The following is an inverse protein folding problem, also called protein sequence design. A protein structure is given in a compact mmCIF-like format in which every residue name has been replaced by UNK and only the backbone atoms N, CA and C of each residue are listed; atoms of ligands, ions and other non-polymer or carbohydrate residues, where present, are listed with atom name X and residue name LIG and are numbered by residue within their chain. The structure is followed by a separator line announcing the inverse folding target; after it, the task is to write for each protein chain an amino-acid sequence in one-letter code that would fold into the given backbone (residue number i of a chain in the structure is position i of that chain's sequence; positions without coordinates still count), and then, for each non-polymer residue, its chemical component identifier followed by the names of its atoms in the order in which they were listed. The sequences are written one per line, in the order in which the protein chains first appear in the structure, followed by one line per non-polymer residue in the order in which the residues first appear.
data_IF_392022680057
#
_entry.id   IF_392022680057
#
_cell.length_a   1.000
_cell.length_b   1.000
_cell.length_c   1.000
_cell.angle_alpha   90.00
_cell.angle_beta   90.00
_cell.angle_gamma   90.00
#
_symmetry.space_group_name_H-M   'P 1'
#
loop_
_entity.id
_entity.type
_entity.pdbx_description
1 polymer ?
#
# COMPACT_ATOMS: atom_id res chain seq x y z
N UNK A 1 5.57 -40.63 -43.76
CA UNK A 1 5.51 -39.05 -43.40
C UNK A 1 5.59 -38.95 -42.12
N UNK A 2 7.25 -38.55 -41.92
CA UNK A 2 7.59 -37.96 -40.89
C UNK A 2 6.98 -36.89 -39.80
N UNK A 3 6.44 -37.06 -39.11
CA UNK A 3 6.20 -35.20 -38.58
C UNK A 3 7.29 -35.06 -37.54
N UNK A 4 8.02 -33.84 -38.25
CA UNK A 4 8.68 -33.14 -37.65
C UNK A 4 8.50 -32.46 -36.21
N UNK A 5 8.93 -33.20 -35.08
CA UNK A 5 7.99 -32.94 -33.50
C UNK A 5 8.96 -31.46 -33.22
N UNK A 6 7.68 -30.74 -32.36
CA UNK A 6 8.48 -29.31 -31.88
C UNK A 6 9.18 -29.47 -30.68
N UNK A 7 9.86 -28.65 -30.63
CA UNK A 7 11.04 -28.83 -29.33
C UNK A 7 10.26 -29.43 -28.12
N UNK A 8 10.55 -30.29 -27.82
CA UNK A 8 9.57 -31.40 -25.95
C UNK A 8 10.10 -29.95 -25.15
N UNK A 9 9.17 -29.63 -24.38
CA UNK A 9 8.86 -28.35 -23.10
C UNK A 9 9.23 -29.52 -22.20
N UNK A 10 10.28 -29.20 -21.49
CA UNK A 10 10.47 -30.01 -19.94
C UNK A 10 9.70 -29.63 -19.35
N UNK A 11 8.85 -30.20 -18.18
CA UNK A 11 8.13 -30.22 -17.52
C UNK A 11 6.60 -30.26 -17.35
N UNK A 12 6.52 -32.11 -16.48
CA UNK A 12 4.88 -31.73 -16.49
C UNK A 12 4.70 -31.14 -15.26
N UNK A 13 3.31 -30.21 -15.50
CA UNK A 13 2.97 -29.65 -14.42
C UNK A 13 3.04 -30.83 -12.80
N UNK A 14 3.08 -30.31 -11.58
CA UNK A 14 3.00 -31.09 -10.67
C UNK A 14 1.37 -31.23 -10.46
N UNK A 15 1.26 -32.42 -9.93
CA UNK A 15 0.17 -32.96 -9.53
C UNK A 15 -0.87 -31.91 -8.57
N UNK A 16 -2.26 -31.55 -8.94
CA UNK A 16 -2.85 -30.65 -8.02
C UNK A 16 -2.90 -31.57 -6.55
N UNK A 17 -2.18 -31.39 -5.19
CA UNK A 17 -2.23 -32.03 -4.16
C UNK A 17 -3.56 -31.54 -3.42
N UNK A 18 -4.37 -32.62 -3.10
CA UNK A 18 -5.65 -32.57 -2.33
C UNK A 18 -5.35 -32.43 -1.16
N UNK A 19 -5.79 -31.72 -0.46
CA UNK A 19 -5.65 -30.94 1.35
C UNK A 19 -5.55 -32.17 2.47
N UNK A 20 -4.40 -32.40 2.68
CA UNK A 20 -4.35 -33.62 3.77
C UNK A 20 -3.37 -32.54 4.77
N UNK A 21 -4.15 -33.12 6.53
CA UNK A 21 -3.40 -32.34 6.88
C UNK A 21 -2.21 -31.39 7.70
N UNK A 22 -2.87 -30.63 8.59
CA UNK A 22 -1.40 -29.78 8.77
C UNK A 22 0.06 -29.66 8.24
N UNK A 23 0.46 -28.51 7.29
CA UNK A 23 1.72 -28.75 6.88
C UNK A 23 3.38 -28.83 7.74
N UNK A 24 3.55 -30.05 7.19
CA UNK A 24 5.03 -29.41 8.20
C UNK A 24 5.73 -28.12 7.97
N UNK A 25 5.31 -27.25 7.70
CA UNK A 25 5.59 -26.03 7.36
C UNK A 25 5.16 -25.18 8.44
N UNK A 26 3.76 -25.37 8.57
CA UNK A 26 2.58 -24.80 10.23
C UNK A 26 3.23 -25.25 11.00
N UNK A 27 3.85 -26.39 11.21
CA UNK A 27 4.29 -26.69 12.71
C UNK A 27 5.77 -26.27 13.05
N UNK A 28 6.79 -26.38 11.86
CA UNK A 28 7.86 -25.22 12.21
C UNK A 28 7.25 -23.96 12.52
N UNK A 29 6.52 -23.47 11.76
CA UNK A 29 6.02 -21.68 12.02
C UNK A 29 5.30 -21.70 13.40
N UNK A 30 4.53 -22.78 14.31
CA UNK A 30 3.98 -22.69 15.31
C UNK A 30 5.28 -23.19 16.41
N UNK A 31 6.21 -23.92 16.16
CA UNK A 31 7.55 -24.12 17.04
C UNK A 31 8.39 -22.63 17.04
N UNK A 32 8.48 -22.02 15.81
CA UNK A 32 9.60 -20.75 15.82
C UNK A 32 8.22 -19.73 16.48
N UNK A 33 7.02 -19.15 16.21
CA UNK A 33 6.64 -18.45 17.15
C UNK A 33 6.29 -18.68 18.76
N UNK A 34 6.32 -20.16 19.56
CA UNK A 34 6.37 -20.37 20.41
C UNK A 34 7.73 -20.01 20.84
N UNK A 35 9.18 -19.99 20.26
CA UNK A 35 10.03 -19.92 20.63
C UNK A 35 10.19 -18.10 20.52
N UNK A 36 9.97 -17.59 19.67
CA UNK A 36 10.31 -15.98 19.26
C UNK A 36 9.21 -15.42 20.67
N UNK A 37 8.14 -15.92 21.37
CA UNK A 37 7.19 -15.52 22.24
C UNK A 37 7.89 -16.25 23.72
N UNK A 38 8.89 -16.77 23.92
CA UNK A 38 9.55 -17.06 25.05
C UNK A 38 10.90 -16.03 25.47
N UNK A 39 11.88 -16.24 23.75
CA UNK A 39 12.86 -15.36 24.13
C UNK A 39 12.42 -13.59 23.97
N UNK A 40 11.27 -12.82 23.55
CA UNK A 40 10.62 -11.57 24.14
C UNK A 40 10.12 -11.98 25.10
N UNK A 41 9.69 -12.66 26.04
CA UNK A 41 9.72 -12.68 27.19
C UNK A 41 10.94 -12.61 28.10
N UNK A 42 11.66 -13.48 28.16
CA UNK A 42 13.05 -13.55 28.99
C UNK A 42 13.47 -11.74 28.25
N UNK A 43 13.87 -11.51 27.16
CA UNK A 43 14.24 -10.14 27.07
C UNK A 43 13.25 -9.13 27.79
N UNK A 44 12.03 -8.95 28.02
CA UNK A 44 11.12 -8.11 28.80
C UNK A 44 11.39 -8.22 30.39
N UNK A 45 11.71 -9.65 30.54
CA UNK A 45 12.20 -9.34 31.71
C UNK A 45 13.45 -9.12 32.30
N UNK A 46 14.39 -9.16 31.38
CA UNK A 46 15.89 -8.44 32.08
C UNK A 46 15.47 -7.00 31.51
N UNK A 47 14.62 -6.34 30.83
CA UNK A 47 14.68 -5.00 30.63
C UNK A 47 13.87 -4.14 31.47
N UNK A 48 13.03 -5.19 32.11
CA UNK A 48 12.16 -4.66 33.59
C UNK A 48 12.89 -4.90 34.45
N UNK A 49 13.95 -5.61 34.88
CA UNK A 49 14.87 -5.76 36.55
C UNK A 49 16.10 -4.47 35.90
N UNK A 50 16.47 -3.96 34.86
CA UNK A 50 17.32 -3.14 34.76
C UNK A 50 16.69 -1.53 34.66
N UNK A 51 15.43 -1.77 34.59
CA UNK A 51 14.69 -0.10 34.70
C UNK A 51 14.08 -0.23 36.03
N UNK A 52 14.47 0.94 36.57
CA UNK A 52 14.08 1.58 38.11
C UNK A 52 12.64 2.31 37.91
N UNK A 53 11.75 1.88 38.54
CA UNK A 53 10.18 2.18 38.84
C UNK A 53 9.79 3.97 39.32
N UNK A 54 10.87 4.10 39.64
CA UNK A 54 10.61 5.68 40.39
C UNK A 54 10.18 6.51 39.89
N UNK A 55 8.96 7.29 39.80
CA UNK A 55 8.68 8.87 39.42
C UNK A 55 9.53 9.79 39.53
N UNK A 56 9.80 10.02 39.18
CA UNK A 56 10.65 11.79 38.87
C UNK A 56 9.97 12.74 39.75
N UNK A 57 10.70 12.87 40.98
CA UNK A 57 10.00 14.54 41.48
C UNK A 57 10.02 15.77 40.90
N UNK A 58 11.00 15.65 39.54
CA UNK A 58 11.04 16.93 39.18
C UNK A 58 10.95 16.61 37.57
N UNK A 59 10.66 17.28 36.71
CA UNK A 59 10.31 17.64 35.20
C UNK A 59 11.44 18.19 34.40
N UNK A 60 12.43 17.68 34.11
CA UNK A 60 14.02 17.68 33.14
C UNK A 60 14.04 17.65 31.55
N UNK A 61 12.79 16.71 31.29
CA UNK A 61 13.11 16.53 29.93
C UNK A 61 12.64 18.03 28.96
N UNK A 62 12.75 18.43 27.90
CA UNK A 62 12.91 19.80 27.09
C UNK A 62 11.44 19.87 26.32
N UNK A 63 10.88 18.63 26.49
CA UNK A 63 9.44 18.34 25.30
C UNK A 63 8.50 18.47 26.25
N UNK A 64 8.82 18.06 27.40
CA UNK A 64 7.66 17.70 28.89
C UNK A 64 7.26 18.80 28.86
N UNK A 65 8.68 19.78 29.01
CA UNK A 65 8.64 20.79 29.82
C UNK A 65 7.57 21.95 28.93
N UNK A 66 7.83 22.17 27.27
CA UNK A 66 7.51 22.32 26.72
C UNK A 66 5.99 22.46 26.74
N UNK A 67 5.63 21.02 26.88
CA UNK A 67 4.14 20.46 26.85
C UNK A 67 3.04 21.15 28.07
N UNK A 68 4.00 21.08 29.14
CA UNK A 68 3.70 21.70 30.34
C UNK A 68 3.14 23.48 30.25
N UNK A 69 4.02 23.93 29.65
CA UNK A 69 4.18 25.61 29.41
C UNK A 69 2.89 25.58 28.41
N UNK A 70 2.96 24.55 27.28
CA UNK A 70 1.59 25.12 26.39
C UNK A 70 0.22 24.54 27.12
N UNK A 71 -0.08 22.94 27.72
CA UNK A 71 -1.08 22.78 27.70
C UNK A 71 -1.59 22.89 29.41
N UNK A 72 -1.20 24.04 30.19
CA UNK A 72 -1.59 24.86 31.03
C UNK A 72 -1.69 26.16 31.06
N UNK A 73 -2.04 26.31 29.69
CA UNK A 73 -3.05 28.03 29.30
C UNK A 73 -4.35 28.03 29.33
N UNK A 74 -4.57 28.78 29.92
CA UNK A 74 -6.40 28.73 29.78
C UNK A 74 -7.14 28.61 28.94
N UNK A 75 -6.15 29.07 27.57
CA UNK A 75 -6.76 28.85 26.43
C UNK A 75 -7.06 27.79 25.49
N UNK A 76 -7.98 27.50 24.62
CA UNK A 76 -7.16 25.97 23.96
C UNK A 76 -7.92 24.81 24.15
N UNK A 77 -8.89 24.96 25.66
CA UNK A 77 -9.81 23.81 26.03
C UNK A 77 -10.92 23.27 25.03
N UNK A 78 -11.40 22.56 24.73
CA UNK A 78 -12.43 21.72 23.42
C UNK A 78 -13.66 21.88 24.84
N UNK A 79 -14.85 21.66 24.15
CA UNK A 79 -15.64 21.43 24.86
C UNK A 79 -16.35 20.45 25.13
N UNK A 80 -15.04 19.17 25.41
CA UNK A 80 -15.05 18.06 25.91
C UNK A 80 -14.16 18.41 27.34
N UNK A 81 -13.29 18.99 27.49
CA UNK A 81 -12.62 19.41 28.55
C UNK A 81 -11.02 19.01 28.47
N UNK A 82 -11.18 18.30 27.24
CA UNK A 82 -9.79 17.27 26.79
C UNK A 82 -8.99 18.61 26.31
N UNK A 83 -7.36 18.78 26.31
CA UNK A 83 -7.04 19.09 25.52
C UNK A 83 -5.12 18.54 24.82
N UNK A 84 -5.62 18.71 23.53
CA UNK A 84 -4.27 18.50 22.37
C UNK A 84 -3.78 19.02 21.88
N UNK A 85 -2.53 19.49 22.04
CA UNK A 85 -1.19 20.00 21.49
C UNK A 85 0.10 19.17 20.77
N UNK A 86 -0.42 18.78 19.46
CA UNK A 86 0.72 17.37 18.92
C UNK A 86 1.38 17.72 17.71
N UNK A 87 0.88 19.55 17.52
CA UNK A 87 1.67 20.30 16.77
C UNK A 87 2.70 20.96 17.03
N UNK A 88 3.12 21.45 18.60
CA UNK A 88 3.60 22.18 19.05
C UNK A 88 4.32 21.60 19.85
N UNK A 89 3.85 20.47 20.82
CA UNK A 89 4.58 19.74 22.24
C UNK A 89 4.29 18.29 21.71
N UNK A 90 4.01 17.46 22.94
CA UNK A 90 3.92 15.83 22.63
C UNK A 90 2.35 15.41 22.67
N UNK A 91 2.45 14.88 21.76
CA UNK A 91 1.10 14.14 21.37
C UNK A 91 -0.09 13.44 23.00
N UNK A 92 -0.20 14.67 23.82
CA UNK A 92 -0.86 14.72 25.01
C UNK A 92 -2.34 14.54 25.13
N UNK A 93 -3.30 14.31 25.22
CA UNK A 93 -4.75 14.05 24.70
C UNK A 93 -5.34 14.35 26.48
N UNK A 94 -5.61 15.56 27.34
CA UNK A 94 -5.73 15.15 28.39
C UNK A 94 -6.49 16.10 29.25
N UNK A 95 -6.85 16.09 30.42
CA UNK A 95 -8.12 17.10 30.91
C UNK A 95 -6.92 17.79 32.11
N UNK A 96 -7.69 18.95 32.41
CA UNK A 96 -6.67 20.13 33.16
C UNK A 96 -6.31 19.02 34.60
N UNK A 97 -7.01 18.11 35.61
CA UNK A 97 -6.80 17.80 36.58
C UNK A 97 -5.89 16.67 36.22
N UNK A 98 -6.02 15.98 34.98
CA UNK A 98 -4.58 14.76 34.75
C UNK A 98 -3.23 15.49 34.37
N UNK A 99 -3.30 16.61 34.24
CA UNK A 99 -1.94 17.07 33.24
C UNK A 99 -0.76 16.83 33.85
N UNK A 100 -1.16 17.11 35.35
CA UNK A 100 0.39 16.96 36.04
C UNK A 100 0.78 15.23 35.88
N UNK A 101 -0.20 14.36 36.20
CA UNK A 101 -0.05 13.09 36.39
C UNK A 101 0.82 12.39 34.75
N UNK A 102 0.19 13.21 33.93
CA UNK A 102 0.78 12.65 32.45
C UNK A 102 1.94 12.99 32.12
N UNK A 103 2.30 14.03 32.48
CA UNK A 103 3.94 15.20 32.29
C UNK A 103 4.55 13.64 33.21
N UNK A 104 4.15 13.85 34.35
CA UNK A 104 5.75 12.79 34.92
C UNK A 104 5.46 11.28 34.61
N UNK A 105 4.23 11.16 33.97
CA UNK A 105 4.53 9.54 33.67
C UNK A 105 4.83 9.95 32.38
N UNK A 106 5.00 10.87 30.97
CA UNK A 106 5.87 10.76 30.32
C UNK A 106 7.26 10.92 30.59
N UNK A 107 7.95 11.83 31.82
CA UNK A 107 8.99 12.09 31.85
C UNK A 107 9.52 11.03 32.15
N UNK A 108 8.79 10.07 33.09
CA UNK A 108 9.36 8.93 33.63
C UNK A 108 9.89 7.67 32.62
N UNK A 109 8.79 7.73 31.98
CA UNK A 109 8.79 6.61 30.36
C UNK A 109 9.71 7.14 29.53
N UNK A 110 10.44 8.65 29.24
CA UNK A 110 11.29 9.36 28.64
C UNK A 110 12.82 9.14 28.88
N UNK A 111 12.24 8.89 30.47
CA UNK A 111 14.09 8.16 30.87
C UNK A 111 14.23 6.90 31.40
N UNK A 112 13.16 6.06 30.79
CA UNK A 112 13.86 4.95 31.29
C UNK A 112 14.08 4.31 29.64
N UNK A 113 12.91 4.70 28.69
CA UNK A 113 13.03 4.51 27.48
C UNK A 113 14.63 5.41 26.63
N UNK A 114 15.40 6.51 27.65
CA UNK A 114 16.33 6.85 27.05
C UNK A 114 17.37 6.36 27.06
N UNK A 115 17.37 5.37 28.24
CA UNK A 115 18.48 3.99 28.51
C UNK A 115 18.47 3.36 28.24
N UNK A 116 17.01 3.07 27.11
CA UNK A 116 17.12 1.83 26.30
C UNK A 116 17.47 2.47 24.67
N UNK A 117 17.95 3.36 24.67
CA UNK A 117 18.38 3.87 23.32
C UNK A 117 16.95 4.71 22.37
N UNK A 118 16.43 4.90 22.83
CA UNK A 118 15.32 5.51 21.94
C UNK A 118 15.31 7.30 22.51
N UNK A 119 15.32 7.91 20.91
CA UNK A 119 15.15 9.19 21.02
C UNK A 119 13.97 9.79 21.10
N UNK A 120 13.24 10.82 21.65
CA UNK A 120 12.05 11.31 20.92
C UNK A 120 11.96 12.88 20.16
N UNK A 121 11.16 12.77 18.94
CA UNK A 121 10.66 13.76 18.35
C UNK A 121 9.46 14.12 17.88
N UNK A 122 9.21 15.73 17.48
CA UNK A 122 8.17 15.92 16.85
C UNK A 122 8.31 16.16 15.61
N UNK A 123 7.31 15.28 15.17
CA UNK A 123 7.22 15.49 13.91
C UNK A 123 5.65 16.57 13.53
N UNK A 124 6.31 18.19 13.68
CA UNK A 124 5.36 18.87 13.46
C UNK A 124 4.63 18.91 11.73
N UNK A 125 4.79 17.93 11.17
CA UNK A 125 4.06 18.06 9.69
C UNK A 125 3.24 16.96 9.63
N UNK A 126 3.01 16.34 10.41
CA UNK A 126 1.95 15.00 10.42
C UNK A 126 1.19 15.42 12.09
N UNK A 127 1.85 16.11 12.85
CA UNK A 127 1.30 15.82 14.35
C UNK A 127 1.16 15.05 15.20
N UNK A 128 2.12 14.49 15.33
CA UNK A 128 2.81 12.91 15.78
C UNK A 128 3.90 13.25 16.69
N UNK A 129 3.96 12.33 17.85
CA UNK A 129 5.00 12.21 18.43
C UNK A 129 6.45 10.91 18.17
N UNK A 130 7.30 11.29 18.04
CA UNK A 130 7.93 9.56 17.33
C UNK A 130 9.07 9.32 18.23
N UNK A 131 8.85 8.18 18.36
CA UNK A 131 10.15 7.40 19.64
C UNK A 131 10.83 7.09 18.29
N UNK A 132 12.28 7.16 17.84
CA UNK A 132 13.49 6.62 17.35
C UNK A 132 13.98 5.78 18.01
N UNK A 133 14.34 4.40 17.21
CA UNK A 133 15.23 3.55 18.56
C UNK A 133 16.65 3.40 17.49
N UNK A 134 17.56 3.64 18.18
CA UNK A 134 18.65 3.84 17.54
C UNK A 134 19.50 2.87 16.95
N UNK A 135 18.91 1.66 17.76
CA UNK A 135 19.24 0.02 17.26
C UNK A 135 18.66 -0.29 16.12
N UNK A 136 17.39 -0.15 15.72
CA UNK A 136 17.29 -0.64 14.79
C UNK A 136 16.47 0.80 13.88
N UNK A 137 16.66 1.85 13.89
CA UNK A 137 15.88 3.00 12.72
C UNK A 137 14.69 2.97 12.50
N UNK A 138 13.92 2.56 13.75
CA UNK A 138 12.83 2.33 13.09
C UNK A 138 12.03 3.53 14.26
N UNK A 139 11.07 4.53 13.49
CA UNK A 139 10.34 5.16 14.51
C UNK A 139 8.77 4.78 14.78
N UNK A 140 8.78 5.14 15.75
CA UNK A 140 7.48 4.31 16.17
C UNK A 140 6.37 5.42 17.02
N UNK A 141 5.30 5.79 16.65
CA UNK A 141 4.28 6.76 16.93
C UNK A 141 4.00 6.73 18.24
N UNK A 142 3.58 7.95 19.41
CA UNK A 142 3.56 8.12 21.01
C UNK A 142 2.09 8.87 21.02
N UNK A 143 1.62 8.30 21.58
CA UNK A 143 0.00 9.23 22.09
C UNK A 143 -0.39 8.78 23.40
N UNK A 144 -0.35 9.58 24.14
CA UNK A 144 -1.09 9.63 25.26
C UNK A 144 -2.30 10.22 25.55
N UNK A 145 -3.74 9.29 25.99
CA UNK A 145 -4.93 10.05 25.94
C UNK A 145 -6.07 9.54 27.38
N UNK A 146 -6.54 10.79 27.59
CA UNK A 146 -7.13 10.08 28.51
C UNK A 146 -8.95 9.92 28.29
N UNK A 147 -9.58 8.95 28.94
CA UNK A 147 -10.51 8.36 28.45
C UNK A 147 -11.92 9.98 29.33
N UNK A 148 -13.06 10.04 28.23
CA UNK A 148 -13.74 11.24 28.58
C UNK A 148 -14.80 10.35 29.05
N UNK A 149 -15.76 10.35 29.48
CA UNK A 149 -16.93 9.79 29.97
C UNK A 149 -17.97 10.83 29.42
N UNK A 150 -18.70 10.34 28.34
CA UNK A 150 -19.67 11.05 27.68
C UNK A 150 -21.37 11.04 27.81
N UNK A 151 -21.83 11.80 28.32
CA UNK A 151 -23.49 11.43 29.08
C UNK A 151 -24.05 12.70 28.04
N UNK A 152 -25.43 12.20 27.90
CA UNK A 152 -26.18 13.10 27.38
C UNK A 152 -26.26 14.45 28.41
N UNK A 153 -26.57 15.57 27.60
CA UNK A 153 -26.51 17.27 28.06
C UNK A 153 -27.70 17.16 28.78
N UNK A 154 -27.89 17.27 30.11
CA UNK A 154 -28.65 18.11 30.59
C UNK A 154 -28.78 19.42 31.25
N UNK A 155 -30.40 19.85 30.09
CA UNK A 155 -30.50 21.17 30.31
C UNK A 155 -30.48 22.09 31.54
N UNK A 156 -29.42 22.94 31.24
CA UNK A 156 -29.30 23.37 32.24
C UNK A 156 -30.69 24.85 32.58
N UNK A 157 -31.07 25.49 34.06
CA UNK A 157 -32.00 26.41 33.69
C UNK A 157 -31.16 27.59 33.29
N UNK A 158 -29.88 28.32 32.83
CA UNK A 158 -29.36 28.97 32.54
C UNK A 158 -29.65 28.79 31.01
N UNK A 159 -29.46 27.97 30.36
CA UNK A 159 -29.36 27.18 28.93
C UNK A 159 -30.31 27.76 28.53
N UNK A 160 -31.99 27.17 29.25
CA UNK A 160 -33.20 27.07 29.11
C UNK A 160 -33.98 28.61 29.17
N UNK A 161 -32.91 29.39 29.75
CA UNK A 161 -33.41 30.75 29.92
C UNK A 161 -32.82 31.56 28.67
N UNK A 162 -31.55 30.90 28.03
CA UNK A 162 -30.91 31.10 27.03
C UNK A 162 -31.67 30.97 26.01
N UNK A 163 -32.24 29.24 25.95
CA UNK A 163 -33.11 29.38 24.37
C UNK A 163 -34.35 29.86 24.55
N UNK A 164 -35.48 30.54 25.73
CA UNK A 164 -36.32 31.34 25.73
C UNK A 164 -36.07 32.76 25.33
N UNK A 165 -34.70 33.01 25.62
CA UNK A 165 -34.31 35.13 25.14
C UNK A 165 -33.93 34.58 23.92
N UNK A 166 -33.16 33.25 22.98
CA UNK A 166 -33.09 32.65 21.62
C UNK A 166 -34.58 33.29 20.56
N UNK A 167 -35.45 32.84 21.34
CA UNK A 167 -36.72 32.29 20.90
C UNK A 167 -37.66 33.88 20.88
N UNK A 168 -37.57 34.83 21.78
CA UNK A 168 -37.81 36.01 21.37
C UNK A 168 -37.29 36.16 20.61
N UNK A 169 -35.44 36.50 20.39
CA UNK A 169 -34.57 37.18 19.42
C UNK A 169 -34.87 37.26 18.05
N UNK A 170 -35.19 36.00 17.38
CA UNK A 170 -35.24 34.83 16.32
C UNK A 170 -36.29 35.72 15.82
N UNK A 171 -37.65 36.46 16.44
CA UNK A 171 -38.69 36.69 15.50
C UNK A 171 -37.87 37.59 15.06
N UNK A 172 -37.30 39.08 15.58
CA UNK A 172 -37.15 40.68 15.00
C UNK A 172 -35.70 40.71 14.64
N UNK A 173 -34.64 39.43 14.68
CA UNK A 173 -33.78 39.91 14.22
C UNK A 173 -33.45 38.18 13.24
N UNK A 174 -34.04 37.71 11.96
CA UNK A 174 -33.51 37.08 11.33
C UNK A 174 -32.40 36.30 10.81
N UNK A 175 -31.51 37.13 11.17
CA UNK A 175 -29.68 36.95 10.88
C UNK A 175 -29.32 36.39 12.08
N UNK A 176 -29.99 36.09 13.10
CA UNK A 176 -29.71 35.76 14.67
C UNK A 176 -28.57 34.39 14.74
N UNK A 177 -27.50 34.15 14.86
CA UNK A 177 -26.65 32.83 14.85
C UNK A 177 -27.29 32.01 15.95
N UNK A 178 -27.79 30.95 15.64
CA UNK A 178 -28.41 29.65 15.88
C UNK A 178 -27.92 29.41 17.52
N UNK A 179 -28.02 29.51 18.31
CA UNK A 179 -27.52 29.02 19.79
C UNK A 179 -27.03 27.35 19.66
N UNK A 180 -25.88 27.73 19.69
CA UNK A 180 -25.66 26.17 19.93
C UNK A 180 -25.58 25.30 21.54
N UNK A 181 -26.60 24.69 21.86
CA UNK A 181 -26.59 23.71 23.14
C UNK A 181 -25.53 21.95 22.58
N UNK A 182 -25.07 21.78 23.17
CA UNK A 182 -23.60 21.12 23.15
C UNK A 182 -25.08 19.28 23.69
N UNK A 183 -24.94 18.41 22.77
CA UNK A 183 -25.69 17.21 23.14
C UNK A 183 -25.28 16.56 24.22
N UNK A 184 -24.01 17.01 24.56
CA UNK A 184 -23.32 15.74 25.37
C UNK A 184 -22.74 16.56 26.39
N UNK A 185 -22.71 15.89 27.43
CA UNK A 185 -21.96 16.27 28.43
C UNK A 185 -20.86 15.72 28.41
N UNK A 186 -19.06 16.12 29.21
CA UNK A 186 -18.13 15.13 29.20
C UNK A 186 -17.32 15.45 30.64
N UNK A 187 -17.68 14.24 31.11
CA UNK A 187 -16.59 14.13 32.44
C UNK A 187 -15.33 13.54 32.60
N UNK A 188 -13.87 13.95 33.62
CA UNK A 188 -12.91 13.33 33.18
C UNK A 188 -12.86 12.11 34.16
N UNK A 189 -12.17 11.28 33.24
CA UNK A 189 -12.43 9.70 33.96
C UNK A 189 -10.74 9.55 35.48
N UNK A 190 -10.61 10.60 34.04
CA UNK A 190 -8.77 10.15 35.10
C UNK A 190 -8.04 8.89 34.45
N UNK A 191 -8.77 8.23 33.07
CA UNK A 191 -7.89 6.95 33.27
C UNK A 191 -7.21 7.17 31.78
N UNK A 192 -5.79 7.12 32.05
CA UNK A 192 -4.86 7.02 31.09
C UNK A 192 -4.77 6.07 30.17
N UNK A 193 -4.68 5.97 28.85
CA UNK A 193 -4.59 5.22 27.99
C UNK A 193 -2.84 5.85 26.95
N UNK A 194 -2.14 4.93 27.33
CA UNK A 194 -1.23 4.83 26.35
C UNK A 194 -1.04 3.89 24.90
N UNK A 195 -0.63 4.85 23.88
CA UNK A 195 -0.86 3.94 22.56
C UNK A 195 0.73 4.21 21.91
N UNK A 196 0.91 3.05 21.09
CA UNK A 196 2.61 3.09 20.71
C UNK A 196 2.38 2.29 19.64
N UNK A 197 2.71 3.07 18.68
CA UNK A 197 3.20 2.17 16.94
C UNK A 197 1.52 2.43 16.08
N UNK A 198 1.89 2.22 15.16
CA UNK A 198 0.88 2.61 14.18
C UNK A 198 0.31 0.88 13.78
N UNK A 199 1.47 0.07 13.50
CA UNK A 199 1.50 -1.21 13.19
C UNK A 199 2.68 -1.84 12.83
N UNK A 200 2.94 -2.89 13.97
CA UNK A 200 2.26 -3.10 14.96
C UNK A 200 1.94 -1.81 16.31
N UNK A 201 0.55 -2.15 16.50
CA UNK A 201 0.65 -1.12 17.90
C UNK A 201 0.17 -1.87 18.74
N UNK A 202 0.53 -1.38 20.00
CA UNK A 202 0.17 -1.70 21.41
C UNK A 202 -0.11 -0.63 22.68
N UNK A 203 -1.59 -1.31 23.11
CA UNK A 203 -2.58 0.01 23.83
C UNK A 203 -2.35 -0.59 24.82
N UNK A 204 -1.79 -0.04 26.22
CA UNK A 204 -1.89 0.34 27.84
C UNK A 204 -2.72 0.78 28.14
N UNK A 205 -3.91 0.61 29.19
CA UNK A 205 -5.05 1.46 29.98
C UNK A 205 -4.65 1.35 31.53
N UNK A 206 -5.10 2.10 32.17
CA UNK A 206 -5.09 2.57 33.19
C UNK A 206 -5.97 1.16 34.03
N UNK A 207 -5.87 0.72 34.89
CA UNK A 207 -6.80 -0.22 35.48
C UNK A 207 -7.23 0.10 36.70
N UNK A 208 -8.41 0.00 37.53
CA UNK A 208 -8.46 0.04 39.01
C UNK A 208 -7.59 -0.26 40.08
N UNK A 209 -6.71 -1.88 39.47
CA UNK A 209 -6.38 -2.02 40.18
C UNK A 209 -4.38 -1.60 39.87
N UNK A 210 -4.04 -1.23 39.03
CA UNK A 210 -2.94 -1.06 38.43
C UNK A 210 -2.71 0.00 37.51
N UNK A 211 -1.96 1.48 38.28
CA UNK A 211 -1.56 2.14 37.34
C UNK A 211 -0.49 2.48 36.45
N UNK A 212 -0.68 3.27 35.16
CA UNK A 212 0.31 2.91 34.49
C UNK A 212 1.73 3.60 34.99
N UNK A 213 1.99 4.10 35.83
CA UNK A 213 3.20 4.42 36.52
C UNK A 213 4.01 3.53 36.86
N UNK A 214 3.01 2.79 37.77
CA UNK A 214 4.01 1.18 38.44
C UNK A 214 4.23 0.67 37.33
N UNK A 215 4.24 0.52 36.24
CA UNK A 215 4.45 -0.06 34.90
C UNK A 215 5.05 0.22 33.88
N UNK A 216 5.84 1.31 34.42
CA UNK A 216 6.77 1.65 33.19
C UNK A 216 7.91 1.14 32.94
N UNK A 217 8.23 0.16 33.97
CA UNK A 217 9.50 -0.76 33.26
C UNK A 217 8.73 -1.97 32.01
N UNK A 218 7.31 -2.67 32.84
CA UNK A 218 7.01 -3.25 31.34
C UNK A 218 6.38 -2.43 30.37
N UNK A 219 6.24 -1.24 30.29
CA UNK A 219 5.88 -0.37 28.95
C UNK A 219 7.08 -0.44 28.47
N UNK A 220 8.01 0.60 28.92
CA UNK A 220 9.28 0.83 28.00
C UNK A 220 9.88 -1.01 27.57
N UNK A 221 9.91 -2.25 27.96
CA UNK A 221 9.94 -3.42 27.51
C UNK A 221 9.33 -3.12 26.32
N UNK A 222 7.79 -3.03 26.44
CA UNK A 222 7.04 -3.23 25.48
C UNK A 222 7.02 -2.62 23.73
N UNK A 223 7.84 -0.78 24.27
CA UNK A 223 8.24 -0.12 23.31
C UNK A 223 9.41 -0.91 22.49
N UNK A 224 10.80 -1.83 23.35
CA UNK A 224 11.57 -2.02 22.50
C UNK A 224 10.85 -3.28 21.83
N UNK A 225 9.87 -4.28 22.54
CA UNK A 225 9.35 -5.15 21.39
C UNK A 225 8.71 -5.14 20.44
N UNK A 226 8.15 -3.55 20.37
CA UNK A 226 6.92 -3.08 19.02
C UNK A 226 8.66 -2.56 18.00
N UNK A 227 9.16 -2.19 18.76
CA UNK A 227 10.42 -1.73 17.61
C UNK A 227 11.02 -3.52 17.23
N UNK A 228 11.52 -4.05 17.87
CA UNK A 228 11.69 -4.96 17.05
C UNK A 228 10.92 -5.36 15.81
N UNK A 229 9.60 -5.61 16.05
CA UNK A 229 8.57 -6.25 15.44
C UNK A 229 8.23 -5.57 13.96
N UNK A 230 8.43 -4.09 14.29
CA UNK A 230 8.14 -3.09 12.76
C UNK A 230 9.65 -3.24 12.33
N UNK A 231 10.83 -3.47 13.19
CA UNK A 231 12.07 -3.71 12.27
C UNK A 231 11.72 -5.08 11.51
N UNK A 232 11.02 -5.76 12.34
CA UNK A 232 10.91 -7.79 11.24
C UNK A 232 10.22 -7.52 10.27
N UNK A 233 9.30 -6.73 10.30
CA UNK A 233 8.44 -6.46 9.21
C UNK A 233 8.37 -5.63 8.00
N UNK A 234 9.54 -4.43 8.67
CA UNK A 234 9.57 -3.80 7.60
C UNK A 234 10.71 -4.59 6.37
N UNK A 235 11.92 -5.58 6.95
CA UNK A 235 12.63 -6.07 6.32
C UNK A 235 12.22 -7.08 5.93
N UNK A 236 10.44 -8.21 6.12
CA UNK A 236 10.16 -8.90 5.46
C UNK A 236 9.33 -8.42 4.08
N UNK A 237 8.91 -6.87 4.14
CA UNK A 237 8.41 -6.21 3.09
C UNK A 237 9.45 -6.04 1.98
N UNK A 238 10.47 -5.45 2.50
CA UNK A 238 11.54 -5.35 1.53
C UNK A 238 11.84 -6.33 1.02
N UNK A 239 12.19 -7.73 1.42
CA UNK A 239 12.13 -8.80 0.41
C UNK A 239 11.20 -9.38 -0.22
N UNK A 240 9.91 -9.55 0.20
CA UNK A 240 9.08 -9.51 -0.81
C UNK A 240 8.78 -8.64 -2.36
N UNK A 241 9.05 -7.54 -1.56
CA UNK A 241 9.10 -6.28 -2.80
C UNK A 241 10.16 -6.42 -3.78
N UNK A 242 11.25 -7.15 -3.45
CA UNK A 242 12.50 -7.00 -4.52
C UNK A 242 12.38 -8.35 -4.91
N UNK A 243 11.37 -9.74 -4.54
CA UNK A 243 10.89 -10.86 -4.83
C UNK A 243 10.29 -10.50 -5.92
N UNK A 244 8.80 -9.87 -5.36
CA UNK A 244 7.96 -9.27 -6.53
C UNK A 244 8.19 -8.73 -7.85
N UNK A 245 9.48 -7.54 -7.50
CA UNK A 245 9.73 -6.86 -8.95
C UNK A 245 10.34 -7.80 -9.31
N UNK A 246 11.43 -8.77 -9.20
CA UNK A 246 12.12 -9.77 -9.86
C UNK A 246 11.53 -10.54 -10.81
N UNK A 247 10.10 -11.09 -10.30
CA UNK A 247 9.02 -12.04 -11.03
C UNK A 247 8.28 -11.22 -11.72
N UNK A 248 7.93 -9.69 -11.64
CA UNK A 248 7.17 -8.60 -12.90
C UNK A 248 8.18 -8.94 -13.81
N UNK A 249 9.50 -8.53 -13.60
CA UNK A 249 10.44 -8.15 -15.25
C UNK A 249 10.87 -9.69 -15.84
N UNK A 250 10.74 -10.77 -15.02
CA UNK A 250 10.71 -11.85 -15.45
C UNK A 250 9.79 -12.44 -16.66
N UNK A 251 8.26 -11.61 -15.93
CA UNK A 251 6.66 -12.29 -16.78
C UNK A 251 6.87 -11.07 -17.93
N UNK A 252 7.45 -9.59 -17.69
CA UNK A 252 7.75 -8.47 -18.96
C UNK A 252 8.77 -8.90 -19.79
N UNK A 253 9.34 -9.54 -19.43
CA UNK A 253 10.65 -10.06 -20.76
C UNK A 253 9.90 -11.56 -21.51
N UNK A 254 9.41 -12.40 -20.79
CA UNK A 254 8.96 -13.47 -21.26
C UNK A 254 7.32 -13.15 -22.09
N UNK A 255 6.63 -12.07 -21.85
CA UNK A 255 5.41 -11.89 -22.75
C UNK A 255 6.26 -10.71 -24.03
N UNK A 256 7.25 -10.03 -23.67
CA UNK A 256 7.70 -9.34 -24.98
C UNK A 256 8.15 -9.80 -25.64
N UNK A 257 9.36 -11.34 -25.48
CA UNK A 257 9.72 -12.39 -26.08
C UNK A 257 8.62 -13.02 -26.78
N UNK A 258 7.34 -13.16 -26.58
CA UNK A 258 6.23 -13.97 -27.24
C UNK A 258 5.93 -13.29 -27.89
N UNK A 259 5.11 -11.71 -27.84
CA UNK A 259 4.88 -11.04 -28.86
C UNK A 259 5.89 -10.82 -29.91
N UNK A 260 7.16 -10.67 -29.54
CA UNK A 260 7.63 -10.33 -30.53
C UNK A 260 7.90 -12.06 -31.86
N UNK A 261 8.28 -12.90 -30.96
CA UNK A 261 7.94 -14.12 -31.57
C UNK A 261 6.53 -14.66 -32.67
N UNK A 262 5.49 -13.92 -31.88
CA UNK A 262 4.12 -13.95 -32.38
C UNK A 262 3.60 -12.96 -33.32
N UNK A 263 4.92 -11.83 -33.64
CA UNK A 263 4.51 -10.67 -34.66
C UNK A 263 5.38 -11.15 -36.14
N UNK A 264 6.84 -11.90 -36.15
CA UNK A 264 7.41 -12.37 -36.65
C UNK A 264 6.95 -13.45 -37.70
N UNK A 265 6.27 -14.59 -36.70
CA UNK A 265 5.39 -15.53 -37.24
C UNK A 265 4.51 -14.92 -38.33
N UNK A 266 3.56 -14.08 -37.59
CA UNK A 266 2.48 -13.42 -38.52
C UNK A 266 3.04 -13.10 -39.59
N UNK A 267 4.35 -12.27 -39.80
CA UNK A 267 4.63 -11.92 -40.71
C UNK A 267 5.62 -13.10 -42.19
N UNK A 268 5.63 -13.94 -41.45
CA UNK A 268 6.30 -15.22 -41.94
C UNK A 268 5.34 -16.22 -42.75
N UNK A 269 4.01 -15.51 -42.20
CA UNK A 269 2.63 -16.47 -42.46
C UNK A 269 2.19 -15.60 -43.52
N UNK A 270 1.91 -14.40 -43.24
CA UNK A 270 1.59 -13.15 -44.43
C UNK A 270 2.59 -13.78 -45.57
N UNK A 271 4.39 -13.69 -45.58
CA UNK A 271 4.81 -13.81 -46.77
C UNK A 271 4.71 -15.28 -47.58
N UNK A 272 4.49 -16.45 -46.68
CA UNK A 272 4.04 -17.92 -46.69
C UNK A 272 2.98 -18.08 -48.08
N UNK A 273 2.02 -16.89 -47.14
CA UNK A 273 0.75 -17.04 -48.20
C UNK A 273 0.62 -16.73 -49.28
N UNK A 274 1.43 -14.96 -49.75
CA UNK A 274 1.51 -14.35 -50.28
C UNK A 274 2.40 -15.35 -51.39
N UNK A 275 3.38 -16.22 -51.18
CA UNK A 275 3.94 -17.49 -52.19
C UNK A 275 2.96 -18.12 -52.59
N UNK A 276 2.30 -18.61 -51.73
CA UNK A 276 1.14 -19.55 -52.25
C UNK A 276 0.16 -19.28 -53.19
N UNK A 277 -0.28 -17.77 -52.98
CA UNK A 277 -0.78 -17.16 -54.33
C UNK A 277 -0.42 -16.84 -55.65
N UNK A 278 0.95 -16.80 -55.40
CA UNK A 278 2.09 -16.53 -56.78
C UNK A 278 1.97 -17.64 -57.50
N UNK A 279 2.72 -18.73 -56.59
CA UNK A 279 2.78 -20.13 -57.51
C UNK A 279 1.17 -20.30 -57.81
N UNK A 280 0.25 -20.17 -57.08
CA UNK A 280 -1.31 -20.63 -57.91
C UNK A 280 -1.41 -19.66 -59.02
N UNK A 281 -1.03 -18.17 -59.47
CA UNK A 281 -0.96 -17.67 -60.64
C UNK A 281 -0.31 -18.32 -61.74
N UNK A 282 0.81 -18.62 -61.48
CA UNK A 282 1.69 -18.81 -62.12
C UNK A 282 1.30 -20.59 -62.92
N UNK A 283 0.86 -21.67 -61.99
CA UNK A 283 0.32 -23.13 -62.47
C UNK A 283 -1.39 -22.34 -63.25
N UNK A 284 -2.16 -21.78 -62.64
CA UNK A 284 -3.04 -21.27 -63.64
C UNK A 284 -2.88 -21.07 -64.99
N UNK A 285 -1.74 -20.01 -65.12
CA UNK A 285 -1.32 -19.30 -66.38
C UNK A 285 -0.99 -20.70 -66.96
N UNK A 286 -0.21 -21.66 -66.79
CA UNK A 286 0.83 -22.61 -67.48
C UNK A 286 -0.35 -23.43 -67.71
N UNK A 287 -1.49 -24.22 -66.60
CA UNK A 287 -2.59 -25.06 -67.30
C UNK A 287 -3.36 -24.17 -68.45
N UNK A 288 -3.85 -23.02 -68.53
CA UNK A 288 -4.53 -21.98 -69.27
C UNK A 288 -3.79 -21.98 -70.59
N UNK A 289 -2.16 -21.75 -70.73
CA UNK A 289 -1.36 -22.15 -71.92
C UNK A 289 -1.45 -23.44 -72.62
N UNK A 290 -1.52 -24.30 -71.13
CA UNK A 290 -1.02 -25.71 -72.23
C UNK A 290 -2.67 -26.23 -72.87
N UNK A 291 -3.78 -25.69 -72.28
CA UNK A 291 -4.91 -25.53 -72.88
C UNK A 291 -5.26 -24.99 -74.06
N UNK A 292 -5.08 -23.82 -74.59
CA UNK A 292 -5.06 -23.22 -75.35
C UNK A 292 -4.23 -23.77 -76.33
N UNK A 293 -2.77 -24.09 -76.69
CA UNK A 293 -2.14 -25.26 -77.59
C UNK A 293 -2.62 -25.96 -78.06
N UNK A 294 -3.45 -26.92 -77.38
CA UNK A 294 -4.47 -27.96 -77.47
C UNK A 294 -6.03 -27.72 -78.27
N UNK A 295 -5.87 -26.57 -78.23
CA UNK A 295 -6.95 -25.97 -79.30
C UNK A 295 -6.74 -24.83 -80.65
N UNK A 296 -5.13 -24.43 -80.32
CA UNK A 296 -5.47 -23.98 -81.38
C UNK A 296 -4.24 -23.02 -81.63
N UNK A 297 -3.67 -21.63 -82.35
CA UNK A 297 -2.50 -21.14 -82.17
C UNK A 297 -2.82 -20.02 -81.42
N UNK A 298 -2.74 -19.74 -80.26
CA UNK A 298 -2.39 -18.24 -78.97
C UNK A 298 -2.36 -17.41 -79.77
N UNK A 299 -3.57 -16.27 -79.56
CA UNK A 299 -3.99 -15.37 -80.05
C UNK A 299 -2.88 -14.18 -79.10
N UNK A 300 -2.62 -13.06 -79.99
CA UNK A 300 -1.63 -12.06 -79.68
C UNK A 300 -2.01 -11.45 -78.38
N UNK A 301 -3.23 -11.44 -77.90
CA UNK A 301 -4.35 -10.91 -76.71
C UNK A 301 -4.06 -11.91 -75.47
N UNK A 302 -4.08 -13.17 -75.91
CA UNK A 302 -3.55 -14.21 -74.87
C UNK A 302 -2.70 -14.15 -74.13
N UNK A 303 -1.69 -13.91 -75.23
CA UNK A 303 -0.27 -14.30 -74.93
C UNK A 303 0.07 -12.86 -74.05
N UNK A 304 -0.40 -11.50 -74.36
CA UNK A 304 -0.18 -10.16 -73.85
C UNK A 304 -1.26 -10.36 -72.12
N UNK A 305 -1.98 -11.19 -71.89
CA UNK A 305 -2.79 -11.50 -71.03
C UNK A 305 -1.88 -12.34 -70.20
N UNK A 306 -1.56 -13.46 -70.66
CA UNK A 306 -0.58 -14.10 -69.87
C UNK A 306 1.04 -13.65 -69.22
N UNK A 307 0.78 -13.17 -70.16
CA UNK A 307 2.47 -12.04 -69.39
C UNK A 307 1.91 -11.37 -68.52
N UNK A 308 1.12 -10.26 -68.59
CA UNK A 308 0.44 -9.70 -67.49
C UNK A 308 0.36 -10.44 -66.16
N UNK A 309 -0.49 -12.15 -66.20
CA UNK A 309 -0.92 -12.97 -65.32
C UNK A 309 0.51 -12.96 -64.31
N UNK A 310 2.03 -13.59 -65.10
CA UNK A 310 2.90 -13.73 -64.82
C UNK A 310 3.46 -12.71 -63.66
N UNK A 311 3.61 -11.68 -64.41
CA UNK A 311 4.06 -10.09 -63.93
C UNK A 311 3.60 -10.06 -62.30
N UNK A 312 2.01 -10.42 -62.74
CA UNK A 312 0.95 -10.04 -61.24
C UNK A 312 1.37 -11.07 -59.94
N UNK A 313 1.91 -12.26 -60.72
CA UNK A 313 2.44 -13.44 -59.67
C UNK A 313 3.71 -13.43 -59.10
N UNK A 314 4.50 -12.64 -60.08
CA UNK A 314 6.11 -12.08 -59.53
C UNK A 314 6.15 -10.79 -58.95
N UNK A 315 5.00 -9.74 -58.88
CA UNK A 315 4.51 -9.08 -57.93
C UNK A 315 4.63 -9.72 -56.65
N UNK A 316 3.40 -10.37 -56.11
CA UNK A 316 3.06 -11.01 -55.04
C UNK A 316 3.75 -11.48 -54.46
N UNK A 317 4.65 -12.66 -55.08
CA UNK A 317 6.22 -13.66 -54.68
C UNK A 317 7.12 -13.15 -53.69
N UNK A 318 7.08 -12.89 -52.23
CA UNK A 318 8.02 -12.27 -51.73
C UNK A 318 9.72 -13.03 -51.71
N UNK A 319 9.53 -13.61 -52.62
CA UNK A 319 10.80 -14.20 -53.17
C UNK A 319 11.26 -13.91 -54.02
N UNK A 320 10.43 -13.06 -55.23
CA UNK A 320 11.22 -12.26 -56.18
C UNK A 320 11.51 -11.21 -56.09
N UNK A 321 12.40 -10.32 -56.16
CA UNK A 321 12.62 -8.70 -56.57
C UNK A 321 11.80 -7.60 -57.08
N UNK A 322 11.20 -8.66 -57.73
CA UNK A 322 10.24 -7.93 -58.49
C UNK A 322 8.83 -7.04 -57.92
N UNK A 323 8.98 -6.15 -57.68
CA UNK A 323 7.59 -4.99 -56.69
C UNK A 323 6.63 -4.53 -58.02
N UNK A 324 5.52 -4.93 -58.20
CA UNK A 324 4.38 -4.16 -58.67
C UNK A 324 3.49 -3.16 -58.16
N UNK A 325 4.27 -2.12 -58.76
CA UNK A 325 3.80 -0.92 -58.71
C UNK A 325 2.00 -0.05 -58.45
N UNK A 326 1.36 -1.11 -58.85
CA UNK A 326 -0.10 -1.22 -58.64
C UNK A 326 -0.64 -1.79 -57.09
N UNK A 327 0.03 -2.93 -57.49
CA UNK A 327 -0.65 -4.00 -56.32
C UNK A 327 -0.03 -3.96 -54.56
N UNK A 328 1.08 -3.40 -55.17
CA UNK A 328 1.61 -3.05 -53.46
C UNK A 328 1.89 -1.65 -53.34
N UNK A 329 1.32 -0.75 -53.83
CA UNK A 329 0.80 0.30 -53.62
C UNK A 329 -0.29 0.22 -52.21
N UNK A 330 0.00 1.01 -51.30
CA UNK A 330 -0.80 1.36 -49.90
C UNK A 330 -2.37 1.77 -50.32
N UNK A 331 -3.17 0.90 -49.93
CA UNK A 331 -4.83 1.02 -50.54
C UNK A 331 -5.15 2.40 -49.89
N UNK A 332 -5.38 3.33 -51.15
CA UNK A 332 -5.73 4.52 -50.42
C UNK A 332 -7.08 4.84 -49.69
N UNK A 333 -7.43 5.19 -48.60
CA UNK A 333 -8.24 5.02 -48.13
C UNK A 333 -9.79 5.98 -49.08
N UNK A 334 -10.51 5.36 -48.87
CA UNK A 334 -11.62 6.31 -49.67
C UNK A 334 -12.16 7.45 -49.38
N UNK A 335 -11.25 8.07 -48.03
CA UNK A 335 -12.03 9.08 -47.48
C UNK A 335 -10.74 10.06 -47.52
N UNK A 336 -9.59 10.10 -48.32
CA UNK A 336 -8.83 11.34 -48.64
C UNK A 336 -9.22 11.78 -50.08
N UNK A 337 -9.90 11.59 -50.46
CA UNK A 337 -10.31 12.47 -52.15
C UNK A 337 -11.28 13.41 -51.40
N UNK A 338 -11.58 13.47 -49.90
CA UNK A 338 -13.22 15.03 -50.31
C UNK A 338 -11.85 15.53 -49.42
#
# INVERSE_FOLDING_TARGET
MSRAALPKLKGSPPPVVAPKKLSPARIAAQQASKKAAKDAKEKVAEIVTSVESELPQSLSHPLVLAAKKRLSQKSGWGESGVRSAPKEVLNLSVTEGTLERALLLTEALFAAIGKLGFDVKIDSTNDRTLLESKEHSVSLEFALKESVKRSIHEVTAAEEMARQRYALKVRTQPNLRSLHVSYYDYTPTGILTLEVGRWPSKTWKDTPRTSLEERIPDLAAGIVLIAQRTYQHEQELRERQVEQQRAREKYEFITKRREAEATRLKEVEAQANSWERAEKLRAFSDAFEKRAMQSGELTPEQLDWLAWVRAKADGLDPLTPISDPILNAPELNKYQYW
#
